data_IF_651908904111
#
_entry.id   IF_651908904111
#
_cell.length_a   1.000
_cell.length_b   1.000
_cell.length_c   1.000
_cell.angle_alpha   90.00
_cell.angle_beta   90.00
_cell.angle_gamma   90.00
#
_symmetry.space_group_name_H-M   'P 1'
#
loop_
_entity.id
_entity.type
_entity.pdbx_description
1 polymer ?
#
# COMPACT_ATOMS: atom_id res chain seq x y z
N UNK A 1 -23.23 17.94 38.76
CA UNK A 1 -24.13 17.37 37.63
C UNK A 1 -23.59 19.26 36.66
N UNK A 2 -23.88 20.90 37.52
CA UNK A 2 -23.15 21.43 36.61
C UNK A 2 -22.20 21.52 35.40
N UNK A 3 -21.06 20.42 35.78
CA UNK A 3 -19.33 20.60 35.45
C UNK A 3 -19.94 19.79 34.01
N UNK A 4 -20.26 18.80 34.25
CA UNK A 4 -20.66 18.42 32.90
C UNK A 4 -21.26 18.50 31.75
N UNK A 5 -22.58 19.19 31.98
CA UNK A 5 -23.57 19.83 31.16
C UNK A 5 -23.02 20.55 30.13
N UNK A 6 -21.74 20.98 29.74
CA UNK A 6 -21.21 21.15 28.58
C UNK A 6 -20.46 20.28 27.48
N UNK A 7 -19.97 19.24 28.08
CA UNK A 7 -19.76 17.93 27.20
C UNK A 7 -20.41 16.78 26.98
N UNK A 8 -21.42 16.60 28.17
CA UNK A 8 -22.68 15.29 27.80
C UNK A 8 -23.31 15.76 26.81
N UNK A 9 -23.57 16.32 26.09
CA UNK A 9 -24.40 16.35 24.94
C UNK A 9 -23.55 16.19 23.94
N UNK A 10 -22.36 16.58 24.00
CA UNK A 10 -21.42 16.41 22.93
C UNK A 10 -21.13 14.69 22.76
N UNK A 11 -20.58 14.13 23.73
CA UNK A 11 -20.57 12.79 24.14
C UNK A 11 -21.55 12.02 24.15
N UNK A 12 -22.66 12.10 24.05
CA UNK A 12 -23.70 11.62 23.88
C UNK A 12 -24.19 11.32 22.31
N UNK A 13 -23.78 12.87 21.67
CA UNK A 13 -24.03 12.97 19.94
C UNK A 13 -23.03 11.86 19.63
N UNK A 14 -21.61 12.11 20.03
CA UNK A 14 -20.78 11.59 19.32
C UNK A 14 -20.67 9.45 19.45
N UNK A 15 -21.43 9.71 20.76
CA UNK A 15 -21.74 7.45 21.07
C UNK A 15 -23.03 7.35 20.29
N UNK A 16 -23.94 7.89 19.73
CA UNK A 16 -25.08 7.61 19.23
C UNK A 16 -24.46 7.35 17.57
N UNK A 17 -23.83 8.77 17.12
CA UNK A 17 -22.79 8.45 15.89
C UNK A 17 -22.19 6.69 15.77
N UNK A 18 -21.14 6.91 16.83
CA UNK A 18 -20.77 5.41 16.83
C UNK A 18 -21.51 4.10 16.59
N UNK A 19 -22.22 3.90 17.63
CA UNK A 19 -23.40 3.06 18.03
C UNK A 19 -24.12 2.87 16.76
N UNK A 20 -24.35 3.65 15.97
CA UNK A 20 -25.24 3.55 14.69
C UNK A 20 -24.52 3.12 13.53
N UNK A 21 -23.24 3.42 13.64
CA UNK A 21 -22.19 2.73 12.67
C UNK A 21 -21.62 1.39 12.93
N UNK A 22 -21.60 1.12 14.21
CA UNK A 22 -21.16 0.41 14.96
C UNK A 22 -22.38 -0.92 14.60
N UNK A 23 -23.43 -0.71 14.43
CA UNK A 23 -24.81 -1.60 14.53
C UNK A 23 -24.96 -1.52 12.71
N UNK A 24 -24.92 -1.07 12.24
CA UNK A 24 -24.46 -1.40 10.60
C UNK A 24 -23.47 -2.06 10.25
N UNK A 25 -22.53 -2.04 10.84
CA UNK A 25 -21.31 -3.04 10.23
C UNK A 25 -20.93 -3.65 11.23
N UNK A 26 -22.21 -4.39 11.97
CA UNK A 26 -21.99 -5.56 13.31
C UNK A 26 -21.73 -6.75 12.36
N UNK A 27 -22.21 -7.30 11.06
CA UNK A 27 -21.82 -8.57 10.80
C UNK A 27 -20.00 -8.49 10.04
N UNK A 28 -19.37 -7.50 9.32
CA UNK A 28 -18.54 -7.02 9.44
C UNK A 28 -17.17 -7.00 10.48
N UNK A 29 -17.95 -6.63 11.72
CA UNK A 29 -17.19 -7.00 12.77
C UNK A 29 -16.88 -7.62 13.61
N UNK A 30 -18.21 -9.12 13.15
CA UNK A 30 -18.25 -10.21 13.62
C UNK A 30 -17.05 -11.02 12.94
N UNK A 31 -17.44 -11.01 11.72
CA UNK A 31 -16.33 -11.88 10.66
C UNK A 31 -14.90 -11.64 10.59
N UNK A 32 -14.42 -10.46 11.32
CA UNK A 32 -13.24 -9.95 11.50
C UNK A 32 -12.57 -10.57 13.03
N UNK A 33 -13.67 -10.55 13.96
CA UNK A 33 -13.55 -11.08 15.26
C UNK A 33 -12.89 -12.52 14.88
N UNK A 34 -13.92 -13.26 14.18
CA UNK A 34 -13.63 -14.77 13.94
C UNK A 34 -12.72 -14.93 12.93
N UNK A 35 -12.62 -14.53 11.99
CA UNK A 35 -11.53 -14.73 10.95
C UNK A 35 -10.25 -14.02 11.31
N UNK A 36 -9.82 -13.21 11.94
CA UNK A 36 -8.81 -12.87 12.38
C UNK A 36 -7.84 -13.74 13.36
N UNK A 37 -8.43 -14.36 14.27
CA UNK A 37 -7.39 -15.85 14.95
C UNK A 37 -6.62 -16.42 13.66
N UNK A 38 -7.50 -17.75 13.29
CA UNK A 38 -6.96 -18.47 12.16
C UNK A 38 -6.16 -17.73 10.65
N UNK A 39 -6.24 -16.47 10.56
CA UNK A 39 -5.77 -15.96 10.03
C UNK A 39 -4.31 -15.69 10.38
N UNK A 40 -4.22 -15.36 11.50
CA UNK A 40 -2.92 -14.79 12.33
C UNK A 40 -1.96 -16.10 12.50
N UNK A 41 -3.09 -17.15 12.77
CA UNK A 41 -1.79 -18.60 12.51
C UNK A 41 -1.91 -18.87 11.24
N UNK A 42 -2.22 -18.60 10.50
CA UNK A 42 -2.00 -18.97 8.81
C UNK A 42 -0.82 -18.20 8.53
N UNK A 43 -0.67 -16.81 9.08
CA UNK A 43 0.38 -16.28 8.81
C UNK A 43 1.83 -16.42 9.30
N UNK A 44 1.93 -17.50 10.58
CA UNK A 44 2.81 -17.67 11.34
C UNK A 44 3.10 -19.18 11.10
N UNK A 45 2.44 -19.57 10.40
CA UNK A 45 2.94 -21.26 9.92
C UNK A 45 4.20 -21.30 8.58
N UNK A 46 3.57 -20.00 8.44
CA UNK A 46 4.27 -19.88 7.06
C UNK A 46 6.08 -19.75 6.89
N UNK A 47 6.65 -19.67 7.89
CA UNK A 47 7.83 -19.26 8.56
C UNK A 47 8.20 -20.19 9.68
N UNK A 48 7.55 -21.75 10.12
CA UNK A 48 8.32 -21.95 11.42
C UNK A 48 9.59 -22.14 11.65
N UNK A 49 10.02 -20.99 12.98
CA UNK A 49 11.03 -21.05 13.24
C UNK A 49 11.92 -22.31 13.59
N UNK A 50 11.32 -23.40 14.16
CA UNK A 50 11.33 -24.44 14.83
C UNK A 50 11.54 -25.65 13.52
N UNK A 51 11.93 -25.69 12.80
CA UNK A 51 11.90 -27.09 11.77
C UNK A 51 12.92 -27.83 12.03
N UNK A 52 12.91 -29.27 11.68
CA UNK A 52 13.76 -30.04 12.12
C UNK A 52 15.20 -30.02 11.29
N UNK A 53 14.87 -29.48 10.36
CA UNK A 53 16.33 -29.11 9.68
C UNK A 53 17.28 -27.94 9.53
N UNK A 54 16.35 -27.15 10.67
CA UNK A 54 17.07 -25.69 10.51
C UNK A 54 17.41 -24.68 9.51
N UNK A 55 16.45 -25.08 8.66
CA UNK A 55 17.09 -24.05 7.08
C UNK A 55 15.92 -23.83 6.36
N UNK A 56 15.42 -22.74 6.10
CA UNK A 56 14.69 -22.07 6.06
C UNK A 56 13.74 -23.07 4.50
N UNK A 57 12.41 -23.31 4.68
CA UNK A 57 11.66 -23.57 3.55
C UNK A 57 10.90 -22.63 2.98
N UNK A 58 10.95 -22.91 1.60
CA UNK A 58 10.97 -21.93 0.49
C UNK A 58 10.32 -22.64 -0.73
N UNK A 59 9.44 -22.43 -1.53
CA UNK A 59 8.64 -22.84 -2.47
C UNK A 59 9.10 -21.69 -3.52
N UNK A 60 9.00 -22.48 -4.88
CA UNK A 60 9.21 -21.62 -5.71
C UNK A 60 7.67 -21.98 -6.76
N UNK A 61 6.94 -21.26 -6.71
CA UNK A 61 5.64 -20.55 -7.84
C UNK A 61 5.96 -20.17 -8.93
N UNK A 62 6.26 -20.21 -10.01
CA UNK A 62 5.77 -18.77 -11.24
C UNK A 62 4.22 -18.87 -10.79
N UNK A 63 3.93 -17.32 -10.86
CA UNK A 63 2.90 -16.61 -10.66
C UNK A 63 3.06 -15.69 -12.12
N UNK A 64 1.98 -15.97 -13.46
CA UNK A 64 2.19 -15.08 -14.67
C UNK A 64 0.23 -14.43 -14.22
N UNK A 65 0.53 -13.57 -13.45
CA UNK A 65 -0.51 -12.58 -13.45
C UNK A 65 -1.89 -13.18 -14.08
N UNK A 66 -2.28 -14.24 -13.77
CA UNK A 66 -3.97 -14.88 -14.30
C UNK A 66 -4.62 -15.18 -12.68
N UNK A 67 -5.66 -14.34 -12.39
CA UNK A 67 -6.33 -13.24 -13.46
C UNK A 67 -5.41 -11.98 -13.30
N UNK A 68 -5.20 -10.92 -14.41
CA UNK A 68 -4.71 -10.22 -14.27
C UNK A 68 -5.61 -8.88 -13.36
N UNK A 69 -4.11 -8.08 -12.69
CA UNK A 69 -5.04 -7.17 -12.05
C UNK A 69 -5.82 -5.91 -12.63
N UNK A 70 -6.78 -5.29 -12.24
CA UNK A 70 -7.50 -4.54 -12.60
C UNK A 70 -6.65 -3.17 -13.14
N UNK A 71 -6.53 -2.42 -14.07
CA UNK A 71 -6.14 -1.02 -14.59
C UNK A 71 -6.75 -0.58 -14.97
N UNK A 72 -8.33 -0.91 -15.21
CA UNK A 72 -9.65 0.85 -15.31
C UNK A 72 -10.16 1.09 -14.34
N UNK A 73 -9.82 2.49 -14.19
CA UNK A 73 -9.65 3.13 -13.31
C UNK A 73 -9.11 3.92 -12.34
N UNK A 74 -8.04 3.11 -12.49
CA UNK A 74 -6.67 3.67 -11.88
C UNK A 74 -5.42 4.70 -13.03
N UNK A 75 -4.16 4.93 -12.09
CA UNK A 75 -3.57 6.27 -13.01
C UNK A 75 -2.93 5.26 -13.95
N UNK A 76 -3.04 6.12 -15.37
CA UNK A 76 -2.54 5.10 -17.03
C UNK A 76 -0.98 5.13 -16.56
N UNK A 77 -0.62 4.24 -17.30
CA UNK A 77 1.47 3.82 -17.01
C UNK A 77 1.81 5.35 -17.22
N UNK A 78 1.58 6.00 -18.36
CA UNK A 78 2.48 7.47 -18.82
C UNK A 78 2.20 8.08 -17.27
N UNK A 79 1.42 7.98 -16.12
CA UNK A 79 1.53 8.63 -14.93
C UNK A 79 2.48 7.68 -13.33
N UNK A 80 2.99 6.70 -14.03
CA UNK A 80 3.57 5.77 -12.76
C UNK A 80 4.33 6.33 -12.20
N UNK A 81 5.55 6.36 -11.22
CA UNK A 81 6.44 6.94 -10.61
C UNK A 81 7.62 5.82 -10.78
N UNK A 82 8.66 6.58 -10.90
CA UNK A 82 9.51 5.58 -10.44
C UNK A 82 9.85 5.08 -9.03
N UNK A 83 10.55 3.95 -9.37
CA UNK A 83 10.81 3.16 -7.48
C UNK A 83 11.91 4.08 -6.73
N UNK A 84 11.93 4.66 -7.62
CA UNK A 84 13.42 5.47 -6.99
C UNK A 84 13.12 6.93 -6.63
N UNK A 85 11.84 7.07 -6.80
CA UNK A 85 11.57 8.81 -6.52
C UNK A 85 10.39 8.66 -5.10
N UNK A 86 10.83 8.71 -3.88
CA UNK A 86 10.48 9.38 -2.28
C UNK A 86 9.61 10.56 -2.19
N UNK A 87 9.46 11.48 -3.39
CA UNK A 87 8.64 12.41 -3.03
C UNK A 87 7.28 12.44 -2.37
N UNK A 88 6.73 12.56 -1.62
CA UNK A 88 5.17 12.86 -1.11
C UNK A 88 4.24 13.61 -2.06
N UNK A 89 3.01 12.99 -2.53
CA UNK A 89 2.16 13.07 -3.34
C UNK A 89 0.77 12.58 -2.59
N UNK A 90 0.21 13.38 -2.81
CA UNK A 90 -1.62 12.88 -2.73
C UNK A 90 -1.62 12.28 -3.46
N UNK A 91 -2.81 11.23 -3.05
CA UNK A 91 -3.89 10.19 -3.67
C UNK A 91 -4.30 10.56 -4.67
N UNK A 92 -4.77 10.17 -5.45
CA UNK A 92 -6.35 10.85 -6.10
C UNK A 92 -7.20 10.25 -5.47
N UNK A 93 -8.40 10.85 -5.72
CA UNK A 93 -9.59 10.52 -5.31
C UNK A 93 -10.45 9.66 -6.42
N UNK A 94 -11.07 8.75 -6.14
CA UNK A 94 -11.97 7.64 -6.52
C UNK A 94 -11.14 6.27 -7.60
N UNK A 95 -9.74 5.91 -7.02
CA UNK A 95 -8.96 5.25 -7.50
C UNK A 95 -10.03 3.47 -7.02
N UNK A 96 -10.64 2.82 -8.23
CA UNK A 96 -10.76 1.22 -8.15
C UNK A 96 -11.01 1.10 -9.54
N UNK A 97 -11.16 -0.43 -8.82
CA UNK A 97 -11.87 -1.19 -10.19
C UNK A 97 -12.94 -0.78 -11.02
N UNK A 98 -12.92 -0.05 -12.19
CA UNK A 98 -14.10 0.42 -12.98
C UNK A 98 -14.56 -0.12 -13.93
N UNK A 99 -14.15 -1.89 -13.81
CA UNK A 99 -14.95 -2.96 -14.64
C UNK A 99 -16.03 -2.83 -14.36
N UNK A 100 -17.13 -3.66 -15.00
CA UNK A 100 -17.73 -4.53 -14.58
C UNK A 100 -17.81 -5.76 -13.57
N UNK A 101 -19.08 -5.90 -12.18
CA UNK A 101 -18.65 -6.24 -10.95
C UNK A 101 -18.24 -8.01 -11.35
N UNK A 102 -19.14 -8.41 -12.14
CA UNK A 102 -18.99 -10.02 -12.76
C UNK A 102 -17.62 -10.26 -13.64
N UNK A 103 -16.92 -9.02 -13.70
CA UNK A 103 -15.59 -9.14 -14.58
C UNK A 103 -14.64 -10.66 -14.08
N UNK A 104 -13.84 -11.40 -14.64
CA UNK A 104 -12.85 -12.41 -14.07
C UNK A 104 -11.53 -11.74 -13.74
N UNK A 105 -11.48 -10.30 -14.05
CA UNK A 105 -10.02 -9.73 -13.44
C UNK A 105 -9.85 -9.92 -12.33
N UNK A 106 -8.66 -9.94 -11.75
CA UNK A 106 -8.19 -9.63 -10.53
C UNK A 106 -9.02 -8.30 -9.59
N UNK A 107 -10.04 -8.74 -8.83
CA UNK A 107 -10.67 -7.79 -7.84
C UNK A 107 -9.65 -6.97 -6.73
N UNK A 108 -8.51 -6.84 -6.67
CA UNK A 108 -7.83 -5.98 -5.88
C UNK A 108 -8.49 -4.38 -5.77
N UNK A 109 -8.86 -4.50 -4.62
CA UNK A 109 -9.67 -2.87 -3.69
C UNK A 109 -11.28 -3.06 -3.96
N UNK A 110 -11.70 -1.93 -3.73
CA UNK A 110 -13.24 -1.99 -3.25
C UNK A 110 -14.39 -2.31 -4.29
N UNK A 111 -14.12 -2.34 -5.58
CA UNK A 111 -15.27 -2.60 -6.37
C UNK A 111 -16.42 -3.34 -6.29
N UNK A 112 -16.40 -4.50 -5.34
CA UNK A 112 -17.22 -5.19 -4.76
C UNK A 112 -17.34 -5.44 -3.17
N UNK A 113 -17.28 -4.58 -2.59
CA UNK A 113 -17.55 -4.79 -1.05
C UNK A 113 -18.94 -4.56 -1.06
N UNK A 114 -19.43 -5.38 0.00
CA UNK A 114 -20.56 -5.50 0.15
C UNK A 114 -21.15 -3.79 0.73
N UNK A 115 -22.07 -3.32 0.60
CA UNK A 115 -22.54 -1.73 1.09
C UNK A 115 -23.68 -2.75 2.31
N UNK A 116 -23.14 -2.36 3.51
CA UNK A 116 -23.57 -2.72 5.14
C UNK A 116 -25.05 -2.45 5.31
N UNK A 117 -25.15 -1.24 4.63
CA UNK A 117 -26.67 -1.04 4.99
C UNK A 117 -27.48 -1.03 3.74
N UNK A 118 -27.13 -1.29 2.63
CA UNK A 118 -28.20 -1.40 1.77
C UNK A 118 -27.78 -3.39 1.24
N UNK A 119 -28.76 -4.35 1.53
CA UNK A 119 -28.36 -5.15 1.31
C UNK A 119 -28.54 -6.35 -0.39
N UNK A 120 -27.38 -7.02 -0.85
CA UNK A 120 -27.32 -7.65 -1.87
C UNK A 120 -26.77 -6.69 -2.55
N UNK A 121 -26.47 -5.41 -2.04
CA UNK A 121 -25.94 -4.08 -3.16
C UNK A 121 -24.51 -3.99 -3.10
N UNK A 122 -23.57 -3.62 -3.80
CA UNK A 122 -21.90 -3.96 -4.21
C UNK A 122 -21.55 -2.63 -4.53
N UNK A 123 -21.01 -1.85 -3.80
CA UNK A 123 -20.48 -0.65 -4.54
C UNK A 123 -18.68 -0.41 -4.00
N UNK A 124 -18.18 0.77 -4.62
CA UNK A 124 -16.27 0.86 -4.21
C UNK A 124 -16.56 1.99 -3.72
N UNK A 125 -18.05 2.83 -3.47
CA UNK A 125 -17.81 3.67 -2.58
C UNK A 125 -18.90 4.26 -1.23
N UNK A 126 -19.22 4.93 -0.22
CA UNK A 126 -20.11 4.99 0.37
C UNK A 126 -21.50 5.62 -0.06
N UNK A 127 -21.08 6.33 -1.42
CA UNK A 127 -22.04 7.40 -2.09
C UNK A 127 -22.26 6.76 -3.03
N UNK A 128 -21.93 5.66 -3.83
CA UNK A 128 -22.51 4.74 -4.79
C UNK A 128 -23.29 4.11 -3.72
N UNK A 129 -22.87 3.34 -2.83
CA UNK A 129 -24.17 2.22 -2.24
C UNK A 129 -25.31 3.16 -1.69
N UNK A 130 -24.81 4.26 -1.11
CA UNK A 130 -26.44 5.37 -1.15
C UNK A 130 -27.20 5.89 -2.03
N UNK A 131 -26.18 5.62 -3.38
CA UNK A 131 -27.37 6.14 -4.78
C UNK A 131 -28.28 5.27 -5.05
N UNK A 132 -29.12 5.52 -5.41
CA UNK A 132 -30.01 5.06 -6.09
C UNK A 132 -29.54 3.88 -7.43
N UNK A 133 -28.78 4.15 -8.01
CA UNK A 133 -28.62 4.16 -9.41
C UNK A 133 -27.18 3.10 -9.46
N UNK A 134 -27.94 1.69 -9.82
CA UNK A 134 -26.90 0.53 -10.16
C UNK A 134 -25.34 1.08 -10.41
N UNK A 135 -24.29 0.28 -10.19
CA UNK A 135 -22.85 0.67 -10.37
C UNK A 135 -22.44 0.85 -11.81
N UNK A 136 -22.07 1.96 -12.54
CA UNK A 136 -21.83 1.87 -14.10
C UNK A 136 -20.31 1.55 -13.99
N UNK A 137 -19.75 0.57 -14.99
CA UNK A 137 -18.50 0.43 -15.42
C UNK A 137 -18.29 1.47 -16.41
N UNK A 138 -16.72 2.01 -16.22
CA UNK A 138 -16.22 2.79 -17.29
C UNK A 138 -15.98 2.50 -18.66
N UNK A 139 -15.22 0.92 -18.56
CA UNK A 139 -15.26 0.03 -19.36
C UNK A 139 -15.91 -1.72 -19.80
N UNK A 140 -16.32 -2.05 -20.35
CA UNK A 140 -16.86 -3.81 -19.76
C UNK A 140 -15.28 -4.33 -20.22
N UNK A 141 -14.33 -4.21 -20.49
CA UNK A 141 -13.27 -4.78 -20.78
C UNK A 141 -11.87 -3.90 -20.45
N UNK A 142 -10.99 -4.81 -20.06
CA UNK A 142 -9.43 -3.93 -19.89
C UNK A 142 -8.96 -4.53 -20.79
N UNK A 143 -7.56 -3.40 -21.60
CA UNK A 143 -6.81 -3.96 -22.45
C UNK A 143 -5.71 -4.19 -22.03
N UNK A 144 -5.22 -5.63 -22.13
CA UNK A 144 -3.38 -5.98 -21.83
C UNK A 144 -2.26 -5.12 -22.69
N UNK A 145 -2.71 -4.05 -23.93
CA UNK A 145 -1.27 -3.69 -24.18
C UNK A 145 -1.81 -2.22 -24.78
N UNK A 146 -3.08 -2.19 -24.78
CA UNK A 146 -3.75 -0.84 -25.77
C UNK A 146 -3.86 0.13 -24.33
N UNK A 147 -3.89 1.23 -25.00
CA UNK A 147 -4.48 2.69 -23.99
C UNK A 147 -5.30 2.29 -22.73
N UNK A 148 -5.13 2.96 -21.38
CA UNK A 148 -6.35 3.01 -21.05
C UNK A 148 -7.59 4.16 -21.47
N UNK A 149 -8.68 3.18 -20.48
CA UNK A 149 -9.90 4.07 -20.98
C UNK A 149 -9.72 5.47 -20.79
N UNK A 150 -10.52 6.36 -21.09
CA UNK A 150 -10.79 7.46 -20.93
C UNK A 150 -11.76 7.46 -19.17
N UNK A 151 -10.86 8.15 -18.41
CA UNK A 151 -11.81 8.27 -17.10
C UNK A 151 -11.91 9.71 -16.46
N UNK A 152 -13.08 10.31 -16.48
CA UNK A 152 -13.48 11.69 -16.18
C UNK A 152 -13.16 12.02 -14.99
N UNK A 153 -13.31 10.87 -13.92
CA UNK A 153 -12.46 11.52 -12.85
C UNK A 153 -11.23 11.85 -12.50
N UNK A 154 -10.33 11.19 -13.29
CA UNK A 154 -9.14 11.32 -13.51
C UNK A 154 -8.27 12.68 -13.86
N UNK A 155 -9.21 12.71 -15.27
CA UNK A 155 -9.24 14.28 -15.88
C UNK A 155 -9.44 15.48 -15.34
N UNK A 156 -10.78 14.83 -14.46
CA UNK A 156 -11.30 16.03 -13.80
C UNK A 156 -10.07 16.67 -12.06
N UNK A 157 -8.93 15.86 -11.74
CA UNK A 157 -8.51 15.64 -11.24
C UNK A 157 -7.16 16.71 -12.10
N UNK A 158 -6.86 16.59 -12.75
CA UNK A 158 -5.95 17.56 -13.54
C UNK A 158 -4.84 16.10 -14.16
N UNK A 159 -5.28 14.69 -14.07
CA UNK A 159 -4.47 13.47 -14.29
C UNK A 159 -4.68 13.77 -16.15
N UNK A 160 -3.69 13.83 -16.88
CA UNK A 160 -3.30 13.58 -18.28
C UNK A 160 -4.33 11.92 -18.65
N UNK A 161 -4.44 12.32 -20.36
CA UNK A 161 -4.87 10.93 -20.67
C UNK A 161 -3.67 9.87 -21.02
N UNK A 162 -3.84 8.57 -21.01
CA UNK A 162 -2.63 7.86 -21.06
C UNK A 162 -2.05 7.81 -22.75
N UNK A 163 -1.08 8.53 -22.90
CA UNK A 163 0.19 9.02 -23.59
C UNK A 163 -0.04 7.91 -24.95
N UNK A 164 -0.12 6.86 -24.86
CA UNK A 164 -0.42 5.50 -25.90
C UNK A 164 -1.70 5.94 -26.57
N UNK A 165 -2.81 6.51 -26.01
CA UNK A 165 -3.67 7.38 -27.23
C UNK A 165 -2.85 8.02 -28.68
N UNK A 166 -2.08 8.89 -28.16
CA UNK A 166 -1.24 9.64 -29.03
C UNK A 166 -0.12 9.42 -29.60
N UNK A 167 0.48 8.05 -29.19
CA UNK A 167 1.81 7.45 -29.56
C UNK A 167 1.87 7.79 -31.08
N UNK A 168 1.20 7.00 -31.64
CA UNK A 168 1.21 7.21 -33.04
C UNK A 168 0.82 8.23 -34.18
N UNK A 169 0.65 9.60 -33.60
CA UNK A 169 0.57 11.09 -34.15
C UNK A 169 1.95 11.33 -34.49
N UNK A 170 3.01 10.86 -33.85
CA UNK A 170 4.15 11.46 -33.93
C UNK A 170 5.44 10.31 -34.97
N UNK A 171 4.91 9.29 -34.92
CA UNK A 171 5.84 8.29 -35.51
C UNK A 171 6.17 8.58 -36.77
N UNK A 172 5.63 8.66 -37.76
CA UNK A 172 6.09 10.29 -38.96
C UNK A 172 6.93 11.10 -38.69
N UNK A 173 8.00 11.38 -38.89
CA UNK A 173 8.82 12.46 -39.13
C UNK A 173 7.69 13.48 -40.33
N UNK A 174 8.45 14.68 -39.83
CA UNK A 174 7.92 15.36 -41.14
C UNK A 174 8.24 15.25 -42.61
N UNK A 175 7.44 15.11 -43.89
CA UNK A 175 8.25 14.87 -44.64
C UNK A 175 9.65 15.73 -45.34
N UNK A 176 9.40 16.93 -45.15
CA UNK A 176 10.53 18.02 -45.14
C UNK A 176 11.54 17.95 -44.17
N UNK A 177 11.75 16.72 -43.27
CA UNK A 177 12.97 16.16 -42.88
C UNK A 177 12.96 17.55 -41.62
N UNK A 178 13.46 17.11 -40.40
CA UNK A 178 13.77 18.09 -39.43
C UNK A 178 15.09 19.37 -39.95
N UNK A 179 14.92 20.70 -39.61
CA UNK A 179 15.93 21.75 -40.44
C UNK A 179 17.31 20.94 -39.47
N UNK A 180 18.45 21.57 -39.93
CA UNK A 180 19.71 20.83 -39.91
C UNK A 180 20.20 22.25 -39.04
N UNK A 181 20.58 22.03 -37.77
CA UNK A 181 20.89 23.15 -36.79
C UNK A 181 21.75 24.04 -37.41
N UNK A 182 21.41 25.10 -37.19
CA UNK A 182 22.66 26.47 -37.22
C UNK A 182 24.05 26.12 -37.31
N UNK A 183 24.70 25.40 -38.19
CA UNK A 183 26.13 25.32 -38.26
C UNK A 183 26.88 26.48 -37.67
N UNK A 184 28.06 26.17 -37.15
CA UNK A 184 29.18 27.45 -36.74
C UNK A 184 29.16 28.01 -37.96
N UNK A 185 29.74 29.59 -37.54
CA UNK A 185 29.79 30.65 -38.64
C UNK A 185 31.39 29.93 -39.13
N UNK A 186 31.87 30.42 -39.96
CA UNK A 186 32.92 30.22 -40.44
C UNK A 186 34.14 30.60 -40.19
N UNK A 187 34.56 29.86 -39.83
CA UNK A 187 36.06 30.35 -38.76
C UNK A 187 36.80 31.64 -39.69
N UNK A 188 36.62 32.91 -38.99
CA UNK A 188 37.66 34.16 -39.57
C UNK A 188 39.22 33.37 -39.62
N UNK A 189 40.02 33.63 -40.92
CA UNK A 189 41.13 33.18 -40.89
C UNK A 189 42.05 33.91 -39.63
N UNK A 190 42.69 33.16 -38.62
CA UNK A 190 43.56 33.51 -37.93
C UNK A 190 44.96 33.98 -38.11
N UNK A 191 45.45 34.72 -38.20
CA UNK A 191 46.85 35.33 -38.18
C UNK A 191 47.51 34.65 -37.81
N UNK A 192 48.43 33.99 -38.15
CA UNK A 192 49.86 33.28 -37.12
C UNK A 192 50.31 34.35 -36.16
N UNK A 193 49.98 33.67 -34.59
CA UNK A 193 50.58 33.50 -33.36
C UNK A 193 51.72 33.93 -33.30
N UNK A 194 52.50 34.47 -33.30
CA UNK A 194 54.01 34.28 -33.10
C UNK A 194 54.24 34.05 -31.54
N UNK A 195 54.90 32.86 -31.25
CA UNK A 195 55.20 31.97 -29.90
C UNK A 195 54.12 32.19 -29.15
N UNK A 196 54.21 31.03 -28.49
CA UNK A 196 53.44 30.20 -27.39
C UNK A 196 54.52 29.11 -27.23
N UNK A 197 55.10 29.03 -25.78
CA UNK A 197 55.12 27.59 -25.80
C UNK A 197 54.16 26.50 -25.77
N UNK A 198 54.68 25.06 -25.36
CA UNK A 198 53.61 24.34 -25.24
C UNK A 198 53.00 24.25 -23.92
N UNK A 199 51.67 23.97 -24.33
CA UNK A 199 51.25 23.78 -22.76
C UNK A 199 51.58 22.18 -22.36
N UNK A 200 52.22 22.02 -21.30
CA UNK A 200 52.45 21.04 -20.38
C UNK A 200 51.25 19.67 -20.40
N UNK A 201 51.66 18.83 -20.37
CA UNK A 201 50.73 17.28 -19.68
C UNK A 201 49.44 17.70 -20.17
N UNK A 202 48.82 16.75 -20.82
CA UNK A 202 47.47 15.85 -20.91
C UNK A 202 48.06 14.52 -19.91
N UNK A 203 46.97 14.82 -18.81
CA UNK A 203 47.08 13.41 -18.13
C UNK A 203 46.05 12.71 -18.82
N UNK A 204 46.61 11.76 -19.48
CA UNK A 204 45.70 10.11 -19.41
C UNK A 204 44.71 9.80 -19.39
N UNK A 205 43.61 9.65 -19.59
CA UNK A 205 41.98 9.48 -19.28
C UNK A 205 42.51 8.31 -19.01
N UNK A 206 42.28 7.72 -17.77
CA UNK A 206 42.19 6.08 -17.48
C UNK A 206 41.36 5.03 -18.56
N UNK A 207 42.02 4.14 -18.59
CA UNK A 207 40.89 3.09 -19.68
C UNK A 207 40.09 2.06 -18.64
N UNK A 208 38.92 2.17 -19.20
CA UNK A 208 38.05 1.25 -18.15
C UNK A 208 38.55 -0.03 -17.75
N UNK A 209 38.64 0.19 -16.35
CA UNK A 209 39.07 -1.28 -15.82
C UNK A 209 37.58 -1.97 -15.68
N UNK A 210 38.25 -3.45 -15.97
CA UNK A 210 37.16 -5.00 -15.81
C UNK A 210 36.76 -5.20 -14.69
N UNK A 211 35.43 -5.57 -14.42
CA UNK A 211 34.88 -5.77 -13.48
C UNK A 211 35.27 -7.08 -12.81
N UNK A 212 35.89 -7.17 -11.47
CA UNK A 212 35.72 -8.73 -11.48
C UNK A 212 34.21 -9.28 -11.50
N UNK A 213 34.41 -10.90 -11.13
CA UNK A 213 33.30 -11.72 -11.41
C UNK A 213 33.33 -12.03 -9.93
N UNK A 214 31.83 -11.55 -8.86
CA UNK A 214 31.52 -11.89 -7.96
C UNK A 214 30.28 -12.85 -7.57
N UNK A 215 30.07 -14.48 -7.35
CA UNK A 215 29.92 -15.35 -7.02
C UNK A 215 30.43 -15.79 -6.17
N UNK A 216 29.45 -16.42 -4.90
CA UNK A 216 29.23 -15.78 -3.39
C UNK A 216 29.88 -16.52 -2.48
N UNK A 217 30.25 -15.59 -1.51
CA UNK A 217 30.63 -16.23 -0.33
C UNK A 217 29.61 -15.83 0.58
N UNK A 218 29.34 -16.76 1.56
CA UNK A 218 28.88 -17.07 2.91
C UNK A 218 29.07 -16.34 3.70
N UNK A 219 28.91 -14.94 4.74
CA UNK A 219 29.10 -14.52 5.69
C UNK A 219 27.72 -13.73 6.31
N UNK A 220 27.16 -14.68 7.16
CA UNK A 220 25.60 -13.93 7.94
C UNK A 220 25.37 -12.83 8.48
N UNK A 221 25.05 -12.10 7.61
CA UNK A 221 24.59 -10.53 7.73
C UNK A 221 22.99 -10.87 7.97
N UNK A 222 22.51 -10.42 9.68
CA UNK A 222 21.59 -10.16 9.64
C UNK A 222 20.69 -8.83 9.09
N UNK A 223 19.66 -9.78 8.38
CA UNK A 223 18.69 -8.59 8.04
C UNK A 223 17.55 -7.57 8.65
N UNK A 224 17.76 -6.62 8.90
CA UNK A 224 17.25 -5.96 9.79
C UNK A 224 15.87 -5.19 8.95
N UNK A 225 14.59 -5.46 9.16
CA UNK A 225 13.88 -5.18 8.67
C UNK A 225 13.72 -3.45 8.77
N UNK A 226 12.89 -2.56 7.42
CA UNK A 226 13.28 -1.37 7.58
C UNK A 226 12.57 -0.25 8.20
N UNK A 227 12.04 -0.91 9.17
CA UNK A 227 11.19 -0.12 10.77
C UNK A 227 12.64 0.48 12.00
N UNK A 228 13.86 -0.23 11.32
CA UNK A 228 14.45 -0.42 12.41
C UNK A 228 15.83 0.74 12.78
N UNK A 229 14.91 1.99 13.82
CA UNK A 229 15.68 3.26 13.97
C UNK A 229 16.89 2.62 15.27
N UNK A 230 17.82 3.27 15.37
CA UNK A 230 18.85 2.79 16.43
C UNK A 230 18.46 3.81 17.52
N UNK A 231 17.28 3.72 18.14
CA UNK A 231 16.51 4.47 19.03
C UNK A 231 15.55 3.87 19.68
N UNK A 232 15.88 3.46 21.21
CA UNK A 232 14.88 2.64 22.05
C UNK A 232 13.95 3.31 22.61
N UNK A 233 12.34 2.96 22.31
CA UNK A 233 11.19 4.37 22.36
C UNK A 233 9.91 3.75 21.89
N UNK A 234 9.71 2.62 20.71
CA UNK A 234 8.54 2.61 20.48
C UNK A 234 7.38 1.72 21.35
N UNK A 235 6.55 1.96 21.22
CA UNK A 235 5.33 1.08 21.82
C UNK A 235 5.70 -0.43 21.33
N UNK A 236 6.05 -1.16 22.75
CA UNK A 236 6.48 -2.90 22.81
C UNK A 236 5.23 -3.21 23.60
N UNK A 237 4.94 -3.79 21.68
CA UNK A 237 3.54 -5.01 22.37
C UNK A 237 4.47 -6.35 23.26
N UNK A 238 3.73 -6.58 23.67
CA UNK A 238 4.47 -7.76 25.15
C UNK A 238 2.95 -8.91 24.67
N UNK A 239 3.41 -9.42 24.67
CA UNK A 239 2.73 -11.21 24.45
C UNK A 239 2.60 -11.77 25.99
N UNK A 240 1.34 -12.18 26.45
CA UNK A 240 1.84 -12.54 27.62
C UNK A 240 1.39 -14.56 27.91
N UNK A 241 1.58 -15.30 28.54
CA UNK A 241 1.53 -16.27 28.67
C UNK A 241 0.16 -16.40 29.92
N UNK A 242 -0.91 -16.49 29.51
CA UNK A 242 -2.48 -16.72 29.99
C UNK A 242 -2.58 -18.29 30.34
N UNK A 243 -2.94 -18.83 31.73
CA UNK A 243 -3.90 -19.69 32.07
C UNK A 243 -5.22 -19.40 32.25
N UNK A 244 -6.04 -19.78 31.38
CA UNK A 244 -7.76 -19.81 31.46
C UNK A 244 -8.09 -20.60 32.53
N UNK A 245 -8.00 -21.15 33.26
CA UNK A 245 -8.21 -22.44 34.26
C UNK A 245 -8.00 -21.79 35.44
N UNK A 246 -7.25 -20.45 35.83
CA UNK A 246 -6.87 -19.92 37.02
C UNK A 246 -6.94 -18.12 36.68
N UNK A 247 -7.21 -17.79 35.24
CA UNK A 247 -7.36 -16.41 35.17
C UNK A 247 -5.71 -15.28 35.24
N UNK A 248 -4.78 -16.61 35.73
CA UNK A 248 -3.59 -15.99 35.66
C UNK A 248 -2.94 -15.49 34.31
N UNK A 249 -2.11 -14.57 34.36
CA UNK A 249 -0.81 -14.15 33.57
C UNK A 249 0.49 -13.56 33.85
N UNK A 250 1.46 -14.19 33.35
CA UNK A 250 2.76 -13.78 33.46
C UNK A 250 3.21 -12.39 32.52
N UNK A 251 3.87 -11.28 33.49
CA UNK A 251 4.16 -10.17 32.44
C UNK A 251 5.79 -10.25 32.04
N UNK A 252 6.29 -9.85 30.91
CA UNK A 252 7.63 -10.10 30.40
C UNK A 252 8.36 -9.59 31.63
N UNK A 253 8.51 -8.75 32.21
CA UNK A 253 8.95 -8.46 33.92
C UNK A 253 9.17 -9.89 35.23
N UNK A 254 8.28 -11.06 34.54
CA UNK A 254 8.45 -12.15 35.47
C UNK A 254 7.63 -12.02 36.77
N UNK A 255 6.60 -10.70 36.57
CA UNK A 255 5.59 -10.43 37.54
C UNK A 255 4.47 -11.51 37.23
N UNK A 256 3.38 -12.09 37.97
CA UNK A 256 2.43 -13.25 38.01
C UNK A 256 1.19 -11.81 39.11
N UNK A 257 -0.01 -12.01 37.43
CA UNK A 257 -0.96 -11.10 38.10
C UNK A 257 -2.53 -12.03 37.73
N UNK A 258 -3.37 -11.69 38.26
CA UNK A 258 -4.48 -12.33 37.71
C UNK A 258 -5.87 -11.54 37.61
N UNK A 259 -6.53 -12.09 36.71
CA UNK A 259 -7.01 -10.85 36.17
C UNK A 259 -8.98 -12.15 36.69
N UNK A 260 -9.41 -11.22 37.86
CA UNK A 260 -10.80 -11.62 37.83
C UNK A 260 -11.89 -12.20 37.47
N UNK A 261 -11.92 -11.38 36.32
CA UNK A 261 -13.30 -11.78 35.71
C UNK A 261 -13.18 -12.24 34.37
N UNK A 262 -12.53 -12.70 34.01
CA UNK A 262 -12.87 -13.76 32.68
C UNK A 262 -13.18 -15.27 33.51
N UNK A 263 -13.00 -15.75 34.70
CA UNK A 263 -13.30 -16.97 34.52
C UNK A 263 -15.12 -16.74 35.36
N UNK A 264 -15.92 -17.52 34.50
CA UNK A 264 -17.48 -17.58 34.90
C UNK A 264 -17.32 -17.56 36.34
N UNK A 265 -17.75 -16.82 37.59
CA UNK A 265 -17.71 -16.72 38.82
C UNK A 265 -19.64 -16.69 38.69
N UNK A 266 -19.85 -18.05 39.35
CA UNK A 266 -21.54 -17.91 39.48
C UNK A 266 -22.49 -17.11 41.20
N UNK A 267 -22.35 -16.22 40.56
CA UNK A 267 -22.62 -15.08 41.92
C UNK A 267 -23.11 -13.97 41.12
N UNK A 268 -24.07 -13.14 41.52
CA UNK A 268 -24.74 -11.59 41.94
C UNK A 268 -23.42 -10.79 41.76
N UNK A 269 -22.73 -10.05 40.46
CA UNK A 269 -21.94 -9.26 40.45
C UNK A 269 -22.65 -7.93 41.03
N UNK A 270 -21.85 -7.41 41.73
CA UNK A 270 -22.42 -5.66 41.62
C UNK A 270 -21.52 -4.62 40.89
N UNK A 271 -22.21 -3.55 40.74
CA UNK A 271 -21.09 -2.57 39.52
C UNK A 271 -20.12 -2.51 39.99
N UNK A 272 -19.54 -2.22 41.47
CA UNK A 272 -18.18 -1.57 41.56
C UNK A 272 -17.12 -3.42 41.33
N UNK A 273 -17.75 -4.23 41.26
CA UNK A 273 -16.55 -5.10 40.89
C UNK A 273 -15.75 -4.92 39.47
N UNK A 274 -16.53 -3.91 38.84
CA UNK A 274 -16.27 -4.28 37.51
C UNK A 274 -14.83 -3.22 36.75
N UNK A 275 -14.87 -2.53 38.12
CA UNK A 275 -13.62 -1.30 38.55
C UNK A 275 -12.49 -2.10 38.32
N UNK A 276 -11.36 -1.49 37.88
CA UNK A 276 -10.11 -2.46 37.73
C UNK A 276 -9.36 -1.93 39.06
N UNK A 277 -9.48 -2.72 40.24
CA UNK A 277 -8.70 -2.52 41.59
C UNK A 277 -6.73 -2.63 41.21
N UNK A 278 -6.28 -1.63 41.69
CA UNK A 278 -4.46 -1.60 41.56
C UNK A 278 -3.97 -2.74 42.18
#
# INVERSE_FOLDING_TARGET
>A
LNQVKPTLPVLLANLTTVGQVAVTYHASIEQLLVLLPPYVASLQSIGPMNNPTGMAKGDFTVGIGDPPACTVGFLPPSQWRSAADLSDIDTPDGLYCKLPQDSPIGVRGARNYPCQGQPGKRAPTVEICESGTPFEPLAMRQHATGPYPFDPNLVSQGIPLDDRVTLNDNIYGPLQGTPRPPGPAPAVPVAPAAGQPPPAGVSQVPAPQSVPDLAPLDQGGTVAPSAYTNGAGGPSVAVATYDPATGQYATPDGNVFRQTDLVTQGGQRSWKDLLPTT
#
